data_IF_766909988592
#
_entry.id   IF_766909988592
#
_cell.length_a   1.000
_cell.length_b   1.000
_cell.length_c   1.000
_cell.angle_alpha   90.00
_cell.angle_beta   90.00
_cell.angle_gamma   90.00
#
_symmetry.space_group_name_H-M   'P 1'
#
loop_
_entity.id
_entity.type
_entity.pdbx_description
1 polymer ?
#
# COMPACT_ATOMS: atom_id res chain seq x y z
N UNK A 1 7.09 5.52 -8.50
CA UNK A 1 5.91 4.44 -8.41
C UNK A 1 5.64 3.45 -6.82
N UNK A 2 5.02 3.92 -5.50
CA UNK A 2 5.24 2.57 -4.66
C UNK A 2 3.57 2.05 -4.56
N UNK A 3 3.74 0.98 -4.33
CA UNK A 3 3.10 -0.11 -4.03
C UNK A 3 3.09 0.02 -2.71
N UNK A 4 1.90 0.33 -1.71
CA UNK A 4 1.69 -0.03 -0.20
C UNK A 4 0.34 -0.88 -0.30
N UNK A 5 0.58 -1.93 0.75
CA UNK A 5 -0.16 -3.16 1.06
C UNK A 5 -0.84 -3.02 2.64
N UNK A 6 -2.22 -2.48 2.37
CA UNK A 6 -2.89 -2.32 3.72
C UNK A 6 -3.78 -3.53 4.19
N UNK A 7 -3.72 -4.03 4.84
CA UNK A 7 -4.29 -5.07 5.92
C UNK A 7 -4.66 -4.09 6.73
N UNK A 8 -6.39 -3.87 6.75
CA UNK A 8 -6.83 -3.24 8.10
C UNK A 8 -7.13 -3.73 9.18
N UNK A 9 -6.11 -3.08 9.74
CA UNK A 9 -6.15 -3.70 11.59
C UNK A 9 -7.81 -2.86 11.80
N UNK A 10 -8.67 -3.64 11.94
CA UNK A 10 -9.67 -3.15 12.51
C UNK A 10 -9.37 -1.68 13.85
N UNK A 11 -9.03 -0.57 13.27
CA UNK A 11 -9.13 -0.20 13.88
C UNK A 11 -10.68 0.78 14.21
N UNK A 12 -11.82 0.94 14.68
CA UNK A 12 -13.31 1.02 14.88
C UNK A 12 -13.02 3.21 14.74
N UNK A 13 -13.53 2.82 13.81
CA UNK A 13 -13.81 4.16 12.84
C UNK A 13 -12.86 4.84 12.08
N UNK A 14 -11.97 4.30 11.67
CA UNK A 14 -10.87 4.77 10.79
C UNK A 14 -11.08 4.11 9.26
N UNK A 15 -10.80 5.20 8.77
CA UNK A 15 -11.18 5.47 7.02
C UNK A 15 -9.80 4.60 6.57
N UNK A 16 -10.37 3.26 5.70
CA UNK A 16 -8.90 2.84 4.95
C UNK A 16 -7.76 3.79 4.31
N UNK A 17 -8.35 4.80 3.78
CA UNK A 17 -7.22 5.58 3.21
C UNK A 17 -6.67 6.27 4.43
N UNK A 18 -7.22 7.10 5.35
CA UNK A 18 -6.58 7.70 6.62
C UNK A 18 -5.39 6.61 7.46
N UNK A 19 -6.25 5.36 7.08
CA UNK A 19 -4.62 4.38 7.59
C UNK A 19 -3.78 4.15 6.97
N UNK A 20 -4.07 4.23 5.68
CA UNK A 20 -3.19 4.09 4.21
C UNK A 20 -1.94 5.26 4.13
N UNK A 21 -2.27 6.57 4.21
CA UNK A 21 -1.97 7.71 4.49
C UNK A 21 -0.81 7.45 5.80
N UNK A 22 -1.24 7.22 7.21
CA UNK A 22 -1.05 7.01 8.44
C UNK A 22 0.41 6.10 8.38
N UNK A 23 0.14 4.82 7.56
CA UNK A 23 1.18 4.05 8.07
C UNK A 23 2.18 4.37 6.80
N UNK A 24 1.70 5.03 5.95
CA UNK A 24 2.84 5.07 4.53
C UNK A 24 3.82 6.04 5.11
N UNK A 25 3.10 6.93 5.95
CA UNK A 25 4.39 8.00 6.74
C UNK A 25 4.90 7.21 7.98
N UNK A 26 3.95 6.59 8.78
CA UNK A 26 5.19 5.91 9.87
C UNK A 26 6.08 5.00 9.52
N UNK A 27 5.62 4.36 8.11
CA UNK A 27 6.54 3.15 8.10
C UNK A 27 7.63 3.42 7.10
N UNK A 28 7.46 4.38 6.09
CA UNK A 28 8.79 4.80 5.14
C UNK A 28 9.29 5.91 5.27
N UNK A 29 8.44 7.59 5.97
CA UNK A 29 8.64 8.92 6.51
C UNK A 29 8.03 9.90 5.19
N UNK A 30 7.11 9.23 3.80
CA UNK A 30 6.89 9.66 3.16
C UNK A 30 4.87 9.95 3.04
N UNK A 31 4.99 10.94 2.43
CA UNK A 31 3.57 11.16 2.32
C UNK A 31 3.21 10.79 0.30
N UNK A 32 1.91 10.82 -0.13
CA UNK A 32 1.79 10.75 -1.07
C UNK A 32 0.27 11.90 -1.83
N UNK A 33 0.93 12.27 -2.82
CA UNK A 33 -0.18 13.34 -3.31
C UNK A 33 -1.76 12.42 -3.89
N UNK A 34 -1.03 11.49 -4.86
CA UNK A 34 -1.76 10.66 -5.34
C UNK A 34 -1.98 9.53 -4.95
N UNK A 35 -3.44 9.01 -4.70
CA UNK A 35 -4.17 7.95 -4.35
C UNK A 35 -5.04 7.03 -5.01
N UNK A 36 -4.66 5.86 -5.61
CA UNK A 36 -5.55 5.03 -6.43
C UNK A 36 -5.97 3.36 -5.33
N UNK A 37 -6.70 3.10 -5.61
CA UNK A 37 -7.36 1.92 -5.16
C UNK A 37 -6.42 0.55 -6.55
N UNK A 38 -5.81 0.01 -5.99
CA UNK A 38 -5.24 -1.28 -6.98
C UNK A 38 -6.14 -2.68 -6.58
N UNK A 39 -6.77 -2.71 -5.80
CA UNK A 39 -7.29 -4.21 -5.77
C UNK A 39 -8.18 -4.17 -4.48
N UNK A 40 -9.54 -4.74 -4.32
CA UNK A 40 -10.13 -4.81 -3.15
C UNK A 40 -10.63 -6.42 -3.11
N UNK A 41 -9.89 -7.40 -2.36
CA UNK A 41 -10.68 -8.42 -2.70
C UNK A 41 -10.72 -8.71 -0.98
N UNK A 42 -11.24 -10.54 -1.26
CA UNK A 42 -11.34 -10.94 0.47
C UNK A 42 -10.20 -11.93 0.46
N UNK A 43 -9.31 -12.39 1.42
CA UNK A 43 -8.30 -12.99 1.46
C UNK A 43 -8.45 -14.16 1.62
N UNK A 44 -9.56 -14.91 2.56
CA UNK A 44 -9.84 -15.95 2.87
C UNK A 44 -11.44 -16.04 1.96
N UNK A 45 -11.68 -16.36 0.78
CA UNK A 45 -13.01 -16.76 0.60
C UNK A 45 -13.82 -17.69 0.96
N UNK A 46 -15.29 -17.84 2.08
CA UNK A 46 -15.88 -18.79 2.44
C UNK A 46 -15.36 -19.16 3.67
N UNK A 47 -14.18 -18.47 4.32
CA UNK A 47 -13.68 -19.51 5.92
C UNK A 47 -13.30 -17.97 6.78
N UNK A 48 -13.46 -16.47 5.64
CA UNK A 48 -13.25 -15.72 6.37
C UNK A 48 -14.30 -14.32 5.79
N UNK A 49 -14.33 -13.44 6.74
CA UNK A 49 -15.03 -12.18 6.06
C UNK A 49 -14.00 -10.56 5.45
N UNK A 50 -12.59 -11.37 5.91
CA UNK A 50 -11.73 -9.89 5.84
C UNK A 50 -11.41 -9.82 4.24
N UNK A 51 -11.56 -8.63 4.45
CA UNK A 51 -11.51 -7.56 2.65
C UNK A 51 -10.17 -6.70 2.79
N UNK A 52 -9.14 -7.31 1.78
CA UNK A 52 -8.08 -6.27 1.95
C UNK A 52 -8.19 -5.12 0.81
N UNK A 53 -7.89 -3.94 1.33
CA UNK A 53 -7.74 -2.83 -0.24
C UNK A 53 -6.24 -2.79 -0.12
N UNK A 54 -5.74 -2.87 -1.36
CA UNK A 54 -4.48 -2.13 -1.89
C UNK A 54 -4.55 -0.75 -2.18
N UNK A 55 -3.69 -0.18 -1.63
CA UNK A 55 -3.62 0.93 -2.25
C UNK A 55 -2.02 1.56 -3.26
N UNK A 56 -2.81 2.14 -4.39
CA UNK A 56 -1.36 2.83 -5.17
C UNK A 56 -1.01 4.34 -4.66
N UNK A 57 -0.11 4.17 -4.12
CA UNK A 57 0.65 6.06 -3.60
C UNK A 57 1.55 6.36 -4.77
N UNK A 58 1.29 7.60 -4.84
CA UNK A 58 2.14 7.98 -6.10
C UNK A 58 2.52 9.59 -5.54
N UNK A 59 3.32 10.41 -6.33
CA UNK A 59 3.58 12.02 -5.93
C UNK A 59 4.26 12.09 -4.35
N UNK A 60 5.04 11.32 -4.10
CA UNK A 60 5.67 11.01 -3.06
C UNK A 60 6.76 12.31 -2.15
N UNK A 61 6.53 12.38 -1.35
CA UNK A 61 7.24 13.89 -0.82
C UNK A 61 7.74 13.34 0.85
N UNK A 62 9.19 13.68 0.66
CA UNK A 62 9.56 13.15 2.64
C UNK A 62 9.32 13.97 3.19
N UNK A 63 8.82 13.36 4.47
CA UNK A 63 8.28 14.33 5.58
C UNK A 63 9.86 14.46 6.68
N UNK A 64 10.42 15.01 6.89
CA UNK A 64 11.37 15.48 7.77
C UNK A 64 10.75 14.70 9.55
N UNK A 65 11.64 14.39 10.34
CA UNK A 65 11.06 13.52 11.22
C UNK A 65 10.66 14.67 12.42
N UNK A 66 11.61 15.57 12.39
CA UNK A 66 10.69 16.88 13.06
C UNK A 66 9.70 17.44 12.96
N UNK A 67 9.28 16.95 11.58
CA UNK A 67 7.50 17.53 11.15
C UNK A 67 6.75 16.18 11.34
N UNK A 68 7.04 15.30 11.82
CA UNK A 68 6.18 13.64 11.51
C UNK A 68 5.35 14.02 13.47
N UNK A 69 4.74 14.79 13.95
CA UNK A 69 4.10 15.34 15.38
C UNK A 69 3.29 14.19 15.68
N UNK A 70 4.30 13.44 16.89
CA UNK A 70 3.89 12.50 17.36
C UNK A 70 4.04 10.57 17.02
N UNK A 71 4.78 10.58 16.01
CA UNK A 71 5.37 9.73 15.63
C UNK A 71 6.59 8.73 16.49
N UNK A 72 6.13 7.74 17.09
CA UNK A 72 7.91 7.10 17.79
C UNK A 72 7.63 5.70 16.72
N UNK A 73 8.47 5.20 16.30
CA UNK A 73 8.71 4.46 15.39
C UNK A 73 8.50 3.30 16.30
N UNK A 74 7.14 2.22 15.85
CA UNK A 74 7.16 0.85 17.11
C UNK A 74 8.22 0.10 16.37
N UNK A 75 8.86 -0.45 17.52
CA UNK A 75 10.33 -1.25 17.57
C UNK A 75 9.89 -2.62 16.64
N UNK A 76 9.44 -2.73 15.99
CA UNK A 76 9.35 -3.79 15.08
C UNK A 76 9.45 -2.66 13.63
N UNK A 77 8.73 -1.32 13.75
CA UNK A 77 8.96 -0.91 12.27
C UNK A 77 10.51 0.00 12.04
N UNK A 78 10.86 0.12 13.48
CA UNK A 78 12.29 0.44 13.10
C UNK A 78 13.46 -0.51 12.83
N UNK A 79 13.57 -1.62 12.79
CA UNK A 79 13.99 -2.61 11.93
C UNK A 79 13.48 -2.81 10.60
N UNK A 80 12.52 -2.24 10.14
CA UNK A 80 12.49 -2.88 8.82
C UNK A 80 13.18 -1.54 7.63
N UNK A 81 14.06 -2.26 7.16
CA UNK A 81 14.49 -1.72 5.62
C UNK A 81 14.00 -1.38 4.39
N UNK A 82 13.70 -0.11 4.45
CA UNK A 82 12.89 0.64 3.00
C UNK A 82 13.84 0.46 1.83
N UNK A 83 13.58 -0.11 1.14
CA UNK A 83 14.06 -0.32 -0.13
C UNK A 83 13.32 0.07 -1.57
N UNK A 84 14.33 1.09 -2.58
CA UNK A 84 13.46 1.21 -3.62
C UNK A 84 13.72 -0.37 -4.83
N UNK A 85 12.56 -1.08 -5.33
CA UNK A 85 12.88 -1.85 -6.12
C UNK A 85 12.11 -1.90 -7.63
N UNK A 86 12.52 -1.47 -8.58
CA UNK A 86 11.95 -1.61 -9.82
C UNK A 86 10.94 -2.38 -10.08
N UNK A 87 9.55 -1.75 -10.42
CA UNK A 87 8.54 -2.91 -10.40
C UNK A 87 8.80 -3.91 -11.39
N UNK A 88 9.21 -3.95 -12.26
CA UNK A 88 9.45 -5.18 -13.25
C UNK A 88 10.42 -6.36 -12.71
N UNK A 89 10.93 -5.55 -11.60
CA UNK A 89 11.69 -7.10 -11.26
C UNK A 89 11.18 -7.78 -9.63
N UNK A 90 10.54 -6.99 -9.34
CA UNK A 90 9.49 -7.62 -8.35
C UNK A 90 8.34 -8.42 -8.93
N UNK A 91 8.27 -7.97 -9.91
CA UNK A 91 7.54 -8.98 -10.66
C UNK A 91 8.04 -10.27 -11.24
N UNK A 92 9.21 -10.15 -11.77
CA UNK A 92 10.01 -11.23 -12.70
C UNK A 92 10.33 -12.43 -11.24
N UNK A 93 10.60 -11.66 -9.66
CA UNK A 93 11.02 -12.48 -8.84
C UNK A 93 9.76 -13.43 -8.11
N UNK A 94 8.48 -12.66 -8.75
CA UNK A 94 7.29 -13.29 -7.79
C UNK A 94 7.18 -14.40 -8.87
N UNK A 95 7.38 -14.04 -10.65
CA UNK A 95 7.18 -15.33 -11.81
C UNK A 95 8.25 -16.56 -11.03
N UNK A 96 9.45 -16.07 -11.00
CA UNK A 96 10.69 -17.03 -10.60
C UNK A 96 10.22 -17.95 -9.20
N UNK A 97 9.15 -17.49 -8.53
CA UNK A 97 8.58 -18.24 -7.62
C UNK A 97 9.56 -18.43 -6.24
N UNK A 98 10.58 -16.74 -6.28
CA UNK A 98 11.10 -16.34 -5.34
C UNK A 98 10.64 -15.20 -4.75
N UNK A 99 9.19 -15.18 -4.19
CA UNK A 99 8.25 -14.34 -3.25
C UNK A 99 7.10 -14.83 -3.24
N UNK A 100 6.73 -14.93 -1.64
CA UNK A 100 5.71 -16.30 -1.53
C UNK A 100 4.45 -15.29 -1.30
N UNK A 101 4.60 -13.91 -0.35
CA UNK A 101 3.60 -12.87 -0.03
C UNK A 101 2.62 -12.82 -0.59
N UNK A 102 1.05 -13.12 -0.57
CA UNK A 102 0.07 -13.42 -1.14
C UNK A 102 -0.77 -11.82 -1.63
N UNK A 103 -0.72 -11.34 -0.90
CA UNK A 103 -1.02 -10.06 -0.74
C UNK A 103 0.07 -9.11 -1.98
N UNK A 104 0.95 -8.97 -1.43
CA UNK A 104 1.99 -7.89 -2.26
C UNK A 104 1.90 -8.44 -3.67
N UNK A 105 1.45 -10.10 -3.91
CA UNK A 105 1.68 -10.32 -5.62
C UNK A 105 0.35 -10.03 -5.92
N UNK A 106 -0.48 -9.72 -5.03
CA UNK A 106 -1.72 -8.87 -5.79
C UNK A 106 -1.39 -7.63 -6.42
N UNK A 107 -1.06 -6.50 -5.52
CA UNK A 107 -0.95 -5.28 -5.52
C UNK A 107 0.33 -5.26 -6.82
N UNK A 108 1.05 -5.99 -6.92
CA UNK A 108 2.39 -6.28 -7.85
C UNK A 108 2.12 -5.94 -9.09
N UNK A 109 1.13 -7.41 -9.34
CA UNK A 109 0.41 -7.49 -10.71
C UNK A 109 -0.59 -6.95 -10.79
N UNK A 110 -1.69 -6.12 -9.89
CA UNK A 110 -2.11 -5.51 -10.14
C UNK A 110 -1.41 -3.62 -10.50
N UNK A 111 -0.80 -3.49 -10.36
CA UNK A 111 -0.06 -1.91 -10.66
C UNK A 111 0.67 -2.24 -11.91
N UNK A 112 1.00 -3.39 -11.82
CA UNK A 112 2.03 -4.01 -13.47
C UNK A 112 0.60 -3.93 -14.27
N UNK A 113 -0.56 -4.85 -14.19
CA UNK A 113 -1.82 -4.21 -14.81
C UNK A 113 -1.80 -2.71 -15.54
N UNK A 114 -2.12 -2.34 -14.40
CA UNK A 114 -2.52 -0.48 -15.05
C UNK A 114 -1.58 0.19 -15.26
N UNK A 115 -0.33 0.01 -15.14
CA UNK A 115 0.66 0.27 -15.79
C UNK A 115 0.89 0.49 -17.41
N UNK A 116 0.21 -0.92 -18.05
CA UNK A 116 0.30 -1.38 -19.21
C UNK A 116 -0.83 -0.14 -19.66
N UNK A 117 -1.98 -0.09 -18.94
CA UNK A 117 -3.04 0.78 -19.65
C UNK A 117 -2.52 2.40 -19.20
N UNK A 118 -1.27 3.03 -18.73
CA UNK A 118 -1.19 4.00 -18.47
C UNK A 118 -1.61 4.66 -17.73
N UNK A 119 -2.22 4.06 -16.48
CA UNK A 119 -3.16 4.27 -15.75
C UNK A 119 -4.35 4.66 -15.34
N UNK A 120 -5.20 4.66 -16.50
CA UNK A 120 -6.41 5.23 -16.97
C UNK A 120 -7.50 4.40 -16.59
N UNK A 121 -6.90 3.08 -15.74
CA UNK A 121 -8.41 2.37 -15.32
C UNK A 121 -8.69 2.14 -13.56
N UNK A 122 -7.71 2.92 -13.29
CA UNK A 122 -7.49 3.24 -11.73
C UNK A 122 -8.63 4.24 -11.34
N UNK A 123 -9.01 3.43 -10.05
CA UNK A 123 -10.06 4.05 -9.03
C UNK A 123 -9.60 5.31 -8.45
N UNK A 124 -10.26 6.03 -8.30
CA UNK A 124 -9.99 7.18 -7.09
C UNK A 124 -10.03 7.00 -6.03
N UNK A 125 -8.56 6.56 -4.62
CA UNK A 125 -9.27 6.42 -3.47
C UNK A 125 -9.38 8.09 -2.56
N UNK A 126 -10.92 7.57 -2.76
CA UNK A 126 -11.73 9.05 -1.91
C UNK A 126 -12.38 8.62 -0.74
N UNK A 127 -12.39 9.32 -0.05
CA UNK A 127 -13.07 9.75 1.70
C UNK A 127 -14.34 8.99 1.08
N UNK A 128 -15.37 8.86 2.37
CA UNK A 128 -16.49 8.14 1.74
C UNK A 128 -17.21 10.23 2.62
N UNK A 129 -17.63 10.49 1.36
CA UNK A 129 -18.65 12.18 1.87
C UNK A 129 -19.39 11.71 3.00
N UNK A 130 -19.08 12.62 4.03
CA UNK A 130 -19.96 12.36 4.81
C UNK A 130 -21.42 13.18 4.99
#
# INVERSE_FOLDING_TARGET
>A
MQLRLLVPRDAPGEEPLVTAERELLEETGYRARDWHVLADVFNTPGTSRERVLVFLARDLTWVPESERAGFVPRHEEAQLQLRWVPLTDVVSHFLAGDLHNGITAVGVFAVHAARQGGFTALREAVLPQR
#
